data_IF_262603705992
#
_entry.id   IF_262603705992
#
_cell.length_a   1.000
_cell.length_b   1.000
_cell.length_c   1.000
_cell.angle_alpha   90.00
_cell.angle_beta   90.00
_cell.angle_gamma   90.00
#
_symmetry.space_group_name_H-M   'P 1'
#
loop_
_entity.id
_entity.type
_entity.pdbx_description
1 polymer ?
#
# COMPACT_ATOMS: atom_id res chain seq x y z
N UNK A 1 0.07 28.11 -8.92
CA UNK A 1 -0.58 27.48 -7.96
C UNK A 1 0.18 27.78 -6.00
N UNK A 2 -1.00 28.25 -5.90
CA UNK A 2 -0.36 28.40 -4.02
C UNK A 2 -0.52 27.71 -2.99
N UNK A 3 -0.09 26.52 -2.73
CA UNK A 3 -0.25 25.78 -1.74
C UNK A 3 -0.43 26.44 0.06
N UNK A 4 -0.68 27.73 0.08
CA UNK A 4 -1.00 28.42 1.58
C UNK A 4 -2.11 29.15 1.03
N UNK A 5 -3.73 28.59 1.71
CA UNK A 5 -4.95 29.21 2.56
C UNK A 5 -4.49 29.29 3.92
N UNK A 6 -4.64 30.88 4.32
CA UNK A 6 -4.83 30.97 5.45
C UNK A 6 -5.77 30.62 5.82
N UNK A 7 -5.47 30.04 7.40
CA UNK A 7 -6.56 29.06 8.64
C UNK A 7 -7.14 30.66 9.57
N UNK A 8 -7.93 30.75 9.33
CA UNK A 8 -9.05 31.85 10.21
C UNK A 8 -8.89 30.98 11.54
N UNK A 9 -8.39 31.41 12.61
CA UNK A 9 -8.43 31.04 13.80
C UNK A 9 -9.85 31.84 14.47
N UNK A 10 -10.48 30.93 15.65
CA UNK A 10 -11.75 31.92 16.68
C UNK A 10 -11.21 32.73 17.17
N UNK A 11 -9.90 33.12 17.43
CA UNK A 11 -9.09 34.14 18.05
C UNK A 11 -8.07 34.88 17.59
N UNK A 12 -8.97 36.08 17.31
CA UNK A 12 -7.97 37.42 16.76
C UNK A 12 -7.14 37.03 15.25
N UNK A 13 -7.05 38.27 15.12
CA UNK A 13 -6.46 38.34 13.39
C UNK A 13 -4.94 37.85 13.19
N UNK A 14 -4.50 36.89 13.89
CA UNK A 14 -3.72 35.89 13.31
C UNK A 14 -3.93 34.68 12.74
N UNK A 15 -3.27 35.27 11.26
CA UNK A 15 -3.18 34.20 10.04
C UNK A 15 -2.08 32.98 10.29
N UNK A 16 -2.32 32.12 10.86
CA UNK A 16 -1.47 30.97 10.71
C UNK A 16 -1.63 30.49 9.44
N UNK A 17 -0.12 30.76 8.67
CA UNK A 17 0.20 29.82 7.41
C UNK A 17 0.43 28.67 7.93
N UNK A 18 -0.24 28.12 7.54
CA UNK A 18 0.45 26.44 7.85
C UNK A 18 1.06 25.74 6.08
N UNK A 19 2.51 25.89 6.18
CA UNK A 19 2.73 25.38 5.23
C UNK A 19 2.69 23.43 5.06
N UNK A 20 1.61 23.01 4.42
CA UNK A 20 1.55 21.63 4.11
C UNK A 20 3.33 21.05 3.03
N UNK A 21 3.79 20.36 3.89
CA UNK A 21 5.08 19.52 3.30
C UNK A 21 4.13 18.03 2.37
N UNK A 22 4.48 18.21 1.10
CA UNK A 22 4.81 17.24 0.41
C UNK A 22 5.05 15.35 1.16
N UNK A 23 4.13 14.76 1.22
CA UNK A 23 4.48 13.50 2.11
C UNK A 23 4.81 11.80 1.13
N UNK A 24 5.81 11.36 1.40
CA UNK A 24 5.51 10.28 0.27
C UNK A 24 4.75 9.15 0.57
N UNK A 25 3.66 8.46 0.10
CA UNK A 25 2.88 7.18 0.58
C UNK A 25 3.07 5.93 -0.27
N UNK A 26 2.80 4.96 0.22
CA UNK A 26 2.52 3.89 -0.68
C UNK A 26 0.91 3.07 -0.12
N UNK A 27 0.37 2.81 -1.43
CA UNK A 27 -0.81 2.68 -1.19
C UNK A 27 -0.92 0.74 -1.91
N UNK A 28 -1.89 0.49 -1.07
CA UNK A 28 -2.07 -1.17 -2.11
C UNK A 28 -3.44 -1.10 -2.01
N UNK A 29 -3.60 -1.47 -3.90
CA UNK A 29 -4.90 -1.36 -4.92
C UNK A 29 -5.23 -3.10 -4.77
N UNK A 30 -6.46 -3.25 -4.93
CA UNK A 30 -7.17 -4.65 -5.01
C UNK A 30 -8.26 -5.01 -5.89
N UNK A 31 -8.65 -5.42 -6.48
CA UNK A 31 -10.11 -5.34 -6.85
C UNK A 31 -10.28 -7.36 -7.10
N UNK A 32 -11.43 -7.81 -6.74
CA UNK A 32 -11.61 -9.36 -7.42
C UNK A 32 -13.25 -9.05 -8.15
N UNK A 33 -14.29 -7.89 -8.23
CA UNK A 33 -15.09 -8.29 -8.95
C UNK A 33 -15.17 -7.18 -10.27
N UNK A 34 -15.96 -7.53 -11.04
CA UNK A 34 -16.42 -7.33 -12.32
C UNK A 34 -15.11 -6.76 -13.52
N UNK A 35 -14.47 -5.65 -13.55
CA UNK A 35 -13.36 -5.67 -14.37
C UNK A 35 -12.31 -5.08 -13.59
N UNK A 36 -11.89 -5.50 -12.77
CA UNK A 36 -10.90 -5.86 -12.19
C UNK A 36 -10.05 -4.56 -12.66
N UNK A 37 -9.20 -4.61 -13.94
CA UNK A 37 -8.16 -3.71 -14.29
C UNK A 37 -9.18 -2.06 -14.59
N UNK A 38 -10.16 -1.75 -14.77
CA UNK A 38 -10.71 -0.84 -14.83
C UNK A 38 -10.90 -0.25 -13.37
N UNK A 39 -11.25 -0.84 -12.44
CA UNK A 39 -11.73 -0.13 -11.21
C UNK A 39 -9.97 -0.03 -10.66
N UNK A 40 -8.84 -0.65 -10.57
CA UNK A 40 -7.32 -0.16 -10.57
C UNK A 40 -6.92 0.65 -11.09
N UNK A 41 -7.30 1.15 -12.40
CA UNK A 41 -7.12 2.59 -13.04
C UNK A 41 -7.90 3.66 -12.68
N UNK A 42 -9.07 3.51 -12.11
CA UNK A 42 -10.17 4.16 -11.31
C UNK A 42 -9.38 4.84 -10.24
N UNK A 43 -9.05 3.73 -9.14
CA UNK A 43 -8.24 4.71 -8.18
C UNK A 43 -6.77 5.23 -8.26
N UNK A 44 -5.95 4.59 -9.45
CA UNK A 44 -5.30 5.92 -9.85
C UNK A 44 -5.69 6.79 -10.84
N UNK A 45 -6.54 7.08 -10.96
CA UNK A 45 -7.09 8.36 -11.68
C UNK A 45 -7.58 8.72 -10.57
N UNK A 46 -8.07 8.62 -9.73
CA UNK A 46 -8.99 9.56 -8.38
C UNK A 46 -7.91 9.74 -7.74
N UNK A 47 -6.83 9.25 -7.49
CA UNK A 47 -5.32 10.01 -6.79
C UNK A 47 -4.65 10.87 -7.92
N UNK A 48 -4.59 10.61 -8.93
CA UNK A 48 -3.81 11.57 -9.79
C UNK A 48 -4.55 12.86 -10.28
N UNK A 49 -5.76 12.98 -10.16
CA UNK A 49 -7.11 13.83 -10.68
C UNK A 49 -6.88 14.89 -8.95
N UNK A 50 -6.17 14.76 -8.35
CA UNK A 50 -6.40 15.74 -7.26
C UNK A 50 -4.93 16.95 -6.63
N UNK A 51 -5.41 17.97 -6.91
CA UNK A 51 -4.72 19.16 -6.19
C UNK A 51 -3.24 18.65 -5.26
N UNK A 52 -3.75 18.05 -4.38
CA UNK A 52 -2.87 17.19 -3.37
C UNK A 52 -2.60 16.67 -3.13
N UNK A 53 -2.85 15.74 -4.80
CA UNK A 53 -2.09 14.01 -4.44
C UNK A 53 -1.38 14.28 -6.44
N UNK A 54 0.02 13.22 -6.22
CA UNK A 54 0.72 12.74 -7.15
C UNK A 54 0.88 11.54 -6.98
N UNK A 55 0.07 10.94 -8.32
CA UNK A 55 1.09 9.77 -8.70
C UNK A 55 2.30 9.74 -8.97
N UNK A 56 2.94 8.79 -8.47
CA UNK A 56 4.73 9.03 -9.01
C UNK A 56 4.97 7.88 -9.56
N UNK A 57 4.54 6.93 -9.23
CA UNK A 57 4.92 5.03 -9.82
C UNK A 57 3.77 3.90 -9.45
N UNK A 58 3.45 3.13 -10.45
CA UNK A 58 2.96 2.28 -10.58
C UNK A 58 3.32 1.09 -10.56
N UNK A 59 3.39 0.01 -9.73
CA UNK A 59 3.87 -1.36 -9.94
C UNK A 59 2.45 -1.98 -11.33
N UNK A 60 3.73 -3.21 -11.78
CA UNK A 60 2.72 -3.99 -12.25
C UNK A 60 1.43 -4.41 -11.72
N UNK A 61 0.52 -4.82 -12.29
CA UNK A 61 -0.87 -5.99 -11.86
C UNK A 61 -0.01 -7.94 -11.53
N UNK A 62 -0.74 -7.68 -10.42
CA UNK A 62 -0.62 -9.42 -9.88
C UNK A 62 -1.66 -9.67 -9.21
N UNK A 63 -2.13 -11.16 -10.28
CA UNK A 63 -3.21 -12.23 -9.81
C UNK A 63 -2.94 -12.89 -8.48
N UNK A 64 -3.57 -12.94 -7.54
CA UNK A 64 -3.56 -13.67 -6.14
C UNK A 64 -4.41 -14.33 -6.34
N UNK A 65 -4.70 -15.33 -5.22
CA UNK A 65 -5.51 -16.01 -4.60
C UNK A 65 -6.13 -15.47 -3.53
N UNK A 66 -7.67 -15.28 -3.17
CA UNK A 66 -8.71 -14.91 -2.63
C UNK A 66 -8.32 -15.36 -0.53
N UNK A 67 -7.96 -14.56 0.19
CA UNK A 67 -7.90 -15.23 1.35
C UNK A 67 -9.04 -15.42 2.26
N UNK A 68 -9.31 -16.66 3.10
CA UNK A 68 -10.17 -16.94 3.63
C UNK A 68 -11.42 -17.78 3.11
N UNK A 69 -12.18 -18.57 3.87
CA UNK A 69 -13.55 -19.89 3.54
C UNK A 69 -14.27 -18.93 2.09
N UNK A 70 -14.42 -17.60 2.35
CA UNK A 70 -15.27 -17.54 0.81
C UNK A 70 -14.92 -18.03 -0.11
N UNK A 71 -15.62 -18.92 -1.28
CA UNK A 71 -15.57 -18.85 -2.36
C UNK A 71 -16.05 -17.43 -3.59
N UNK A 72 -15.09 -17.07 -4.44
CA UNK A 72 -14.40 -15.96 -4.85
C UNK A 72 -13.36 -15.85 -5.81
N UNK A 73 -13.39 -15.21 -6.66
CA UNK A 73 -12.80 -14.86 -7.67
C UNK A 73 -11.04 -14.49 -7.24
N UNK A 74 -10.39 -14.56 -7.74
CA UNK A 74 -9.17 -14.26 -7.73
C UNK A 74 -8.81 -12.51 -7.65
N UNK A 75 -7.83 -11.75 -6.96
CA UNK A 75 -7.73 -10.42 -6.70
C UNK A 75 -6.85 -10.38 -7.92
N UNK A 76 -6.80 -8.96 -8.53
CA UNK A 76 -5.79 -8.15 -9.30
C UNK A 76 -5.27 -7.21 -8.34
N UNK A 77 -3.88 -7.33 -7.69
CA UNK A 77 -3.49 -6.33 -7.09
C UNK A 77 -2.36 -5.60 -7.56
N UNK A 78 -2.03 -4.48 -7.18
CA UNK A 78 -0.91 -3.38 -6.84
C UNK A 78 -0.27 -2.66 -6.10
N UNK A 79 0.83 -1.79 -6.41
CA UNK A 79 0.92 -1.04 -5.17
C UNK A 79 1.54 0.17 -5.90
N UNK A 80 0.87 1.65 -5.37
CA UNK A 80 1.03 3.30 -6.01
C UNK A 80 1.93 4.02 -5.39
N UNK A 81 2.78 4.19 -5.40
CA UNK A 81 3.73 5.92 -5.05
C UNK A 81 3.10 6.68 -5.32
N UNK A 82 3.08 7.65 -4.51
CA UNK A 82 2.36 8.96 -4.51
C UNK A 82 2.86 9.84 -3.52
N UNK A 83 2.93 10.95 -3.94
CA UNK A 83 3.46 12.17 -3.23
C UNK A 83 1.95 13.05 -3.12
N UNK A 84 1.86 13.35 -1.59
CA UNK A 84 0.25 14.00 -1.15
C UNK A 84 0.64 15.21 -0.51
N UNK A 85 -0.01 16.14 0.02
CA UNK A 85 -0.19 17.23 1.07
C UNK A 85 -1.19 17.07 2.22
N UNK A 86 -2.07 15.57 2.19
CA UNK A 86 -2.68 15.51 2.75
C UNK A 86 -2.39 14.73 3.93
N UNK A 87 -2.37 15.30 5.04
CA UNK A 87 -2.31 14.28 6.30
C UNK A 87 -2.75 12.46 6.19
N UNK A 88 -2.24 11.83 7.30
CA UNK A 88 -2.64 10.60 6.96
C UNK A 88 -4.17 10.40 7.01
N UNK A 89 -4.72 10.87 8.09
CA UNK A 89 -6.43 10.80 8.09
C UNK A 89 -7.17 11.51 6.98
N UNK A 90 -6.30 12.84 6.18
CA UNK A 90 -7.24 13.41 5.17
C UNK A 90 -6.88 12.12 4.51
N UNK A 91 -6.01 11.49 3.55
CA UNK A 91 -6.21 10.60 2.93
C UNK A 91 -6.65 9.60 2.98
N UNK A 92 -6.73 9.00 3.75
CA UNK A 92 -8.09 7.92 4.52
C UNK A 92 -9.00 8.40 3.96
N UNK A 93 -10.00 9.62 4.38
CA UNK A 93 -10.57 9.72 4.02
C UNK A 93 -11.01 10.18 1.80
N UNK A 94 -9.94 10.52 1.62
CA UNK A 94 -9.89 10.33 0.12
C UNK A 94 -9.89 9.18 -0.36
N UNK A 95 -9.28 7.85 0.00
CA UNK A 95 -9.27 6.95 -0.49
C UNK A 95 -10.73 6.37 -0.23
N UNK A 96 -11.11 6.21 0.66
CA UNK A 96 -12.60 5.82 1.44
C UNK A 96 -13.70 6.29 0.34
N UNK A 97 -13.87 8.01 -0.59
CA UNK A 97 -13.92 8.28 -1.32
C UNK A 97 -14.44 7.92 -3.01
N UNK A 98 -13.32 7.48 -2.97
CA UNK A 98 -12.86 6.45 -4.22
C UNK A 98 -13.30 5.22 -4.51
N UNK A 99 -13.03 4.33 -2.85
CA UNK A 99 -13.92 2.91 -3.48
C UNK A 99 -15.17 3.43 -3.19
N UNK A 100 -16.02 4.30 -2.74
CA UNK A 100 -17.46 4.40 -2.02
C UNK A 100 -17.18 4.86 -3.86
N UNK A 101 -16.83 5.70 -4.84
CA UNK A 101 -17.41 5.90 -5.84
C UNK A 101 -17.52 4.39 -6.84
N UNK A 102 -16.65 3.66 -6.32
CA UNK A 102 -16.86 2.58 -7.67
C UNK A 102 -16.94 1.11 -7.30
N UNK A 103 -18.33 1.85 -6.41
CA UNK A 103 -19.48 1.16 -5.76
C UNK A 103 -19.05 -0.03 -4.74
N UNK A 104 -18.09 0.53 -3.84
CA UNK A 104 -17.86 -0.76 -2.47
C UNK A 104 -18.67 -0.79 -1.49
N UNK A 105 -19.45 -1.85 -1.70
CA UNK A 105 -20.57 -2.11 -0.66
C UNK A 105 -19.87 -3.14 0.58
N UNK A 106 -19.96 -3.20 1.69
CA UNK A 106 -19.41 -3.57 2.79
C UNK A 106 -20.02 -4.70 3.74
N UNK A 107 -20.91 -5.38 2.38
CA UNK A 107 -21.87 -5.76 2.97
C UNK A 107 -21.37 -7.20 3.49
N UNK A 108 -20.27 -7.96 3.18
CA UNK A 108 -20.00 -9.40 3.66
C UNK A 108 -18.17 -9.24 4.41
N UNK A 109 -18.06 -9.49 5.25
CA UNK A 109 -16.95 -9.58 5.49
C UNK A 109 -16.00 -10.44 5.39
N UNK A 110 -14.55 -10.61 4.61
CA UNK A 110 -14.01 -11.23 3.94
C UNK A 110 -14.57 -11.51 2.18
N UNK A 111 -16.10 -10.78 1.94
CA UNK A 111 -16.73 -10.82 0.55
C UNK A 111 -15.59 -10.52 -0.07
N UNK A 112 -16.32 -10.39 -1.61
CA UNK A 112 -16.64 -9.69 -3.01
C UNK A 112 -15.75 -8.23 -2.99
N UNK A 113 -15.12 -7.44 -3.11
CA UNK A 113 -14.84 -6.26 -3.52
C UNK A 113 -14.66 -5.35 -4.87
N UNK A 114 -15.53 -4.69 -5.52
CA UNK A 114 -15.18 -3.83 -6.30
C UNK A 114 -13.48 -3.34 -6.23
N UNK A 115 -13.30 -2.49 -5.64
CA UNK A 115 -12.19 -1.78 -5.03
C UNK A 115 -11.89 -1.50 -3.71
N UNK A 116 -10.46 -2.36 -3.20
CA UNK A 116 -10.01 -2.20 -2.05
C UNK A 116 -8.65 -1.14 -2.24
N UNK A 117 -8.50 -0.32 -1.16
CA UNK A 117 -7.28 0.72 -1.13
C UNK A 117 -6.13 1.10 0.14
N UNK A 118 -5.88 0.36 0.38
CA UNK A 118 -4.95 0.46 1.97
C UNK A 118 -3.94 1.46 1.83
N UNK A 119 -3.60 2.28 3.07
CA UNK A 119 -2.73 2.80 3.09
C UNK A 119 -1.65 1.92 3.67
N UNK A 120 -0.33 1.93 3.34
CA UNK A 120 0.64 0.78 3.80
C UNK A 120 1.84 1.38 4.42
N UNK A 121 2.49 2.51 3.44
CA UNK A 121 3.48 2.99 4.18
C UNK A 121 3.05 4.58 3.94
N UNK A 122 3.77 5.62 5.18
CA UNK A 122 2.91 7.18 5.05
C UNK A 122 4.65 7.87 5.65
N UNK A 123 5.28 8.22 5.10
CA UNK A 123 6.97 8.69 5.00
C UNK A 123 7.36 7.70 6.09
N UNK A 124 7.95 8.03 7.17
CA UNK A 124 8.59 6.90 8.47
C UNK A 124 7.44 7.43 9.51
N UNK A 125 6.20 7.75 9.58
CA UNK A 125 5.26 7.88 10.65
C UNK A 125 4.75 6.54 10.82
N UNK A 126 4.44 6.87 12.39
CA UNK A 126 3.43 5.51 12.90
C UNK A 126 2.66 6.06 13.41
N UNK A 127 1.27 5.97 12.46
CA UNK A 127 0.24 6.17 13.31
C UNK A 127 -0.56 4.97 13.83
N UNK A 128 -0.98 5.13 15.15
CA UNK A 128 -1.84 3.97 15.83
C UNK A 128 -3.21 4.64 15.91
N UNK A 129 -4.54 4.78 15.54
CA UNK A 129 -5.75 5.11 15.49
C UNK A 129 -6.63 3.96 15.59
N UNK A 130 -7.81 4.29 16.28
CA UNK A 130 -8.85 3.18 16.20
C UNK A 130 -9.34 3.05 14.36
N UNK A 131 -9.23 3.73 13.41
CA UNK A 131 -9.61 3.50 11.79
C UNK A 131 -8.34 3.32 10.76
N UNK A 132 -6.80 3.90 11.89
CA UNK A 132 -5.96 4.16 10.77
C UNK A 132 -4.82 3.48 11.65
N UNK A 133 -4.12 2.73 11.11
CA UNK A 133 -2.84 1.98 11.36
C UNK A 133 -1.89 2.00 10.44
N UNK A 134 -0.72 2.81 10.38
CA UNK A 134 0.13 3.35 9.15
C UNK A 134 1.76 2.36 10.53
N UNK A 135 2.72 1.66 9.81
CA UNK A 135 2.60 0.78 8.94
C UNK A 135 1.38 -0.16 8.89
N UNK A 136 1.00 0.04 7.95
CA UNK A 136 -0.57 -1.54 7.85
C UNK A 136 0.11 -2.56 8.71
N UNK A 137 -0.82 -2.81 9.28
CA UNK A 137 -0.59 -3.76 10.52
C UNK A 137 -0.22 -5.44 10.01
N UNK A 138 -0.54 -5.49 9.16
CA UNK A 138 -0.66 -6.94 7.99
C UNK A 138 0.37 -6.75 7.01
N UNK A 139 1.17 -5.66 6.44
CA UNK A 139 1.53 -5.70 5.50
C UNK A 139 2.58 -6.43 4.97
N UNK A 140 3.92 -6.91 6.17
CA UNK A 140 4.87 -7.95 6.41
C UNK A 140 4.35 -9.72 6.25
N UNK A 141 3.16 -9.89 6.36
CA UNK A 141 2.71 -11.10 6.17
C UNK A 141 1.93 -11.30 4.91
N UNK A 142 1.93 -10.39 3.76
CA UNK A 142 1.22 -10.23 2.71
C UNK A 142 1.96 -10.13 1.14
N UNK A 143 1.85 -11.03 0.96
CA UNK A 143 2.57 -11.19 -0.86
C UNK A 143 2.56 -10.37 -1.59
N UNK A 144 1.02 -10.20 -1.78
CA UNK A 144 0.17 -9.42 -2.73
C UNK A 144 0.07 -8.14 -2.18
N UNK A 145 1.33 -7.44 -1.43
CA UNK A 145 1.55 -6.26 -0.88
C UNK A 145 2.91 -5.97 -0.87
N UNK A 146 3.61 -6.90 -0.52
CA UNK A 146 4.59 -6.69 -0.38
C UNK A 146 5.92 -6.99 -2.37
N UNK A 147 5.12 -7.84 -3.27
CA UNK A 147 6.14 -8.14 -4.27
C UNK A 147 5.73 -6.98 -5.33
N UNK A 148 4.48 -6.06 -5.28
CA UNK A 148 4.16 -5.38 -6.00
C UNK A 148 4.63 -4.17 -5.60
N UNK A 149 4.98 -4.13 -3.99
CA UNK A 149 6.07 -2.52 -3.48
C UNK A 149 6.66 -2.79 -3.91
N UNK A 150 7.91 -4.30 -3.66
CA UNK A 150 9.16 -4.04 -4.12
C UNK A 150 10.06 -3.83 -5.08
N UNK A 151 8.73 -3.65 -6.09
CA UNK A 151 9.34 -3.69 -7.86
C UNK A 151 9.43 -1.63 -7.58
N UNK A 152 8.18 -1.50 -7.02
CA UNK A 152 8.52 0.40 -6.80
C UNK A 152 9.30 0.64 -5.95
N UNK A 153 9.81 0.31 -4.84
CA UNK A 153 10.03 1.13 -3.72
C UNK A 153 10.84 -0.43 -3.11
N UNK A 154 11.78 -1.40 -3.24
CA UNK A 154 12.47 -1.88 -2.56
C UNK A 154 12.85 -1.82 -1.02
N UNK A 155 13.68 -0.38 -1.24
CA UNK A 155 14.59 0.09 -0.07
C UNK A 155 13.91 0.82 1.00
N UNK A 156 12.03 0.94 0.78
CA UNK A 156 10.95 1.62 1.40
C UNK A 156 11.38 0.82 3.12
N UNK A 157 11.64 1.45 3.78
CA UNK A 157 11.59 1.16 5.39
C UNK A 157 10.18 0.93 5.86
N UNK A 158 10.29 -0.14 6.72
CA UNK A 158 8.96 -0.48 7.64
C UNK A 158 9.32 0.40 9.32
N UNK A 159 9.21 1.74 9.79
CA UNK A 159 9.71 2.10 10.38
C UNK A 159 9.46 1.65 11.92
N UNK A 160 8.84 0.73 12.24
CA UNK A 160 8.67 -0.05 13.56
C UNK A 160 9.35 -1.43 13.27
N UNK A 161 9.42 -1.84 12.49
CA UNK A 161 10.36 -3.01 12.14
C UNK A 161 12.09 -3.19 11.75
N UNK A 162 12.33 -1.96 11.48
CA UNK A 162 13.39 -1.05 10.75
C UNK A 162 14.16 -2.51 9.68
N UNK A 163 13.18 -2.79 8.81
CA UNK A 163 13.32 -3.39 7.65
C UNK A 163 12.98 -3.05 6.38
N UNK A 164 13.52 -3.11 5.67
CA UNK A 164 13.79 -2.76 4.02
C UNK A 164 12.35 -3.54 3.62
N UNK A 165 11.60 -2.92 2.76
CA UNK A 165 10.30 -3.82 1.94
C UNK A 165 11.45 -5.18 1.11
N UNK A 166 12.10 -5.11 0.69
CA UNK A 166 12.98 -6.22 -0.10
C UNK A 166 13.42 -7.57 1.24
N UNK A 167 13.79 -6.62 2.54
CA UNK A 167 14.05 -7.69 3.50
C UNK A 167 13.05 -8.40 4.00
N UNK A 168 11.93 -7.70 3.92
CA UNK A 168 10.31 -8.13 4.75
C UNK A 168 10.42 -9.10 3.96
N UNK A 169 9.92 -9.01 2.67
CA UNK A 169 9.75 -9.95 1.44
C UNK A 169 10.67 -11.12 0.97
N UNK A 170 12.01 -10.87 1.21
CA UNK A 170 12.69 -12.40 1.75
C UNK A 170 12.66 -13.09 2.94
N UNK A 171 12.09 -12.22 3.85
CA UNK A 171 11.99 -12.91 5.52
C UNK A 171 10.14 -13.65 5.61
N UNK A 172 9.70 -13.48 4.51
CA UNK A 172 8.24 -13.85 3.86
C UNK A 172 8.83 -15.48 3.30
N UNK A 173 9.73 -15.43 1.90
CA UNK A 173 10.02 -16.45 0.99
C UNK A 173 11.17 -17.13 1.74
N UNK A 174 11.20 -17.87 2.82
CA UNK A 174 12.61 -18.15 3.47
C UNK A 174 12.99 -19.54 2.77
N UNK A 175 12.02 -19.94 1.45
CA UNK A 175 12.73 -21.35 1.24
C UNK A 175 12.99 -21.65 -0.51
N UNK A 176 12.87 -20.64 -0.79
CA UNK A 176 13.43 -20.95 -2.43
C UNK A 176 15.00 -20.95 -2.29
N UNK A 177 15.59 -21.08 -2.17
CA UNK A 177 17.07 -20.94 -2.10
C UNK A 177 18.29 -21.84 -2.10
N UNK A 178 17.51 -23.13 -0.97
CA UNK A 178 18.82 -24.52 -0.86
C UNK A 178 17.56 -25.31 -1.82
N UNK A 179 17.56 -25.36 -2.92
CA UNK A 179 17.57 -26.57 -3.93
C UNK A 179 18.34 -26.69 -4.70
N UNK A 180 19.38 -26.46 -4.72
CA UNK A 180 20.63 -26.18 -5.55
C UNK A 180 22.01 -26.60 -5.65
N UNK A 181 22.82 -27.22 -4.37
CA UNK A 181 23.45 -27.73 -3.95
C UNK A 181 23.68 -29.35 -3.68
N UNK A 182 23.27 -29.64 -4.65
CA UNK A 182 23.79 -30.93 -4.67
C UNK A 182 25.53 -31.77 -4.99
N UNK A 183 25.85 -32.07 -3.95
CA UNK A 183 27.03 -33.14 -4.50
C UNK A 183 28.36 -32.28 -3.57
N UNK A 184 28.45 -32.10 -2.82
CA UNK A 184 30.11 -32.55 -1.80
C UNK A 184 30.21 -34.14 -1.66
N UNK A 185 30.51 -34.66 -2.29
CA UNK A 185 30.79 -36.36 -1.58
C UNK A 185 32.54 -36.10 -1.34
N UNK A 186 32.71 -35.77 -0.05
CA UNK A 186 33.77 -36.21 0.57
C UNK A 186 34.22 -37.56 0.47
N UNK A 187 35.44 -38.13 -0.38
CA UNK A 187 36.01 -39.40 -0.36
C UNK A 187 36.73 -39.09 0.44
N UNK A 188 36.83 -40.21 1.52
CA UNK A 188 37.81 -40.59 2.42
C UNK A 188 38.97 -41.25 1.55
N UNK A 189 40.07 -40.90 1.59
CA UNK A 189 41.39 -41.76 1.34
C UNK A 189 41.58 -41.89 2.65
N UNK A 190 41.41 -43.47 2.58
CA UNK A 190 42.31 -44.36 3.96
C UNK A 190 44.01 -44.28 3.00
N UNK A 191 44.91 -43.96 3.60
CA UNK A 191 46.00 -45.04 4.00
C UNK A 191 47.06 -44.66 5.33
#
# INVERSE_FOLDING_TARGET
>A
NKPNAPIKLPFGNVAVTVRRKWSRAYLSIGSNMGDKEEYLNQAIEGLYDDENCRVSIVSKFIETEPYGPVEQDNFLNGCVEIETLYSPKELLRKVNIIELEAGRTREIHWGPRTLDIDIILFDNEIVNLPDLKIPHIEMHKRLFVLEPLNQIAPYAVHPIFNKTVSQLLEDLQPQNKCSGCGGCSFRQQND
#
